data_IF_763180642096
#
_entry.id   IF_763180642096
#
_cell.length_a   1.000
_cell.length_b   1.000
_cell.length_c   1.000
_cell.angle_alpha   90.00
_cell.angle_beta   90.00
_cell.angle_gamma   90.00
#
_symmetry.space_group_name_H-M   'P 1'
#
loop_
_entity.id
_entity.type
_entity.pdbx_description
1 polymer ?
#
# COMPACT_ATOMS: atom_id res chain seq x y z
N UNK A 1 6.76 5.79 16.78
CA UNK A 1 7.58 4.77 16.34
C UNK A 1 9.12 5.58 15.90
N UNK A 2 10.11 5.19 16.12
CA UNK A 2 11.17 5.76 15.66
C UNK A 2 11.34 5.54 14.25
N UNK A 3 12.25 6.71 13.11
CA UNK A 3 12.41 6.17 11.96
C UNK A 3 13.79 5.46 12.00
N UNK A 4 13.92 4.44 11.34
CA UNK A 4 15.56 3.93 11.42
C UNK A 4 15.77 4.12 9.70
N UNK A 5 15.47 4.46 9.02
CA UNK A 5 16.48 5.36 8.04
C UNK A 5 15.35 5.34 6.88
N UNK A 6 15.14 6.94 6.39
CA UNK A 6 15.07 7.29 5.20
C UNK A 6 16.01 7.55 4.03
N UNK A 7 14.89 7.24 3.19
CA UNK A 7 15.59 7.35 1.43
C UNK A 7 14.30 7.45 0.93
N UNK A 8 14.66 8.12 -0.59
CA UNK A 8 13.62 8.78 -1.79
C UNK A 8 14.45 7.93 -2.79
N UNK A 9 13.43 6.84 -3.13
CA UNK A 9 13.60 5.93 -4.60
C UNK A 9 12.48 5.92 -5.63
N UNK A 10 13.16 6.53 -6.76
CA UNK A 10 12.07 6.47 -7.46
C UNK A 10 11.33 5.06 -8.12
N UNK A 11 10.32 5.35 -8.61
CA UNK A 11 9.24 4.14 -9.36
C UNK A 11 10.34 3.33 -10.56
N UNK A 12 10.49 2.59 -10.69
CA UNK A 12 11.25 1.64 -11.91
C UNK A 12 10.67 2.23 -13.50
N UNK A 13 10.79 1.98 -14.91
CA UNK A 13 9.47 2.38 -15.64
C UNK A 13 8.74 1.43 -15.32
N UNK A 14 8.73 0.26 -15.40
CA UNK A 14 7.50 -0.73 -14.63
C UNK A 14 6.86 -1.01 -14.16
N UNK A 15 7.30 -0.01 -12.91
CA UNK A 15 6.30 0.79 -12.25
C UNK A 15 5.02 1.57 -12.62
N UNK A 16 5.31 2.05 -13.59
CA UNK A 16 4.59 3.08 -14.17
C UNK A 16 3.46 2.68 -14.74
N UNK A 17 4.10 1.59 -15.34
CA UNK A 17 2.91 0.27 -15.99
C UNK A 17 1.85 0.05 -15.17
N UNK A 18 2.31 -0.60 -14.43
CA UNK A 18 1.60 -1.12 -13.17
C UNK A 18 0.73 -0.26 -12.40
N UNK A 19 1.28 1.20 -12.18
CA UNK A 19 0.68 2.28 -11.42
C UNK A 19 -0.86 2.87 -12.35
N UNK A 20 -0.29 2.90 -13.99
CA UNK A 20 -1.88 2.94 -14.94
C UNK A 20 -2.40 1.75 -14.64
N UNK A 21 -2.15 0.75 -14.51
CA UNK A 21 -2.96 -0.89 -14.45
C UNK A 21 -3.41 -0.49 -12.96
N UNK A 22 -3.04 -0.36 -12.19
CA UNK A 22 -3.44 -0.21 -10.53
C UNK A 22 -4.96 0.91 -10.45
N UNK A 23 -4.41 2.12 -11.25
CA UNK A 23 -5.52 3.14 -10.97
C UNK A 23 -6.79 2.60 -11.67
N UNK A 24 -6.33 1.82 -12.94
CA UNK A 24 -7.84 1.15 -13.67
C UNK A 24 -8.40 0.04 -12.88
N UNK A 25 -7.54 -0.46 -12.02
CA UNK A 25 -8.49 -1.46 -11.34
C UNK A 25 -8.77 -1.43 -10.04
N UNK A 26 -8.26 0.09 -9.47
CA UNK A 26 -8.80 0.55 -8.39
C UNK A 26 -9.55 1.58 -8.63
N UNK A 27 -10.96 2.11 -8.59
CA UNK A 27 -11.36 2.54 -9.64
C UNK A 27 -12.33 3.45 -8.33
N UNK A 28 -12.68 3.08 -6.70
CA UNK A 28 -13.09 3.47 -5.72
C UNK A 28 -12.42 4.14 -4.64
N UNK A 29 -12.42 4.73 -4.14
CA UNK A 29 -11.83 5.61 -2.83
C UNK A 29 -11.71 4.41 -2.06
N UNK A 30 -12.94 4.17 -1.79
CA UNK A 30 -13.29 2.74 -0.18
C UNK A 30 -12.46 1.34 -1.10
N UNK A 31 -13.05 1.03 -1.98
CA UNK A 31 -11.51 -0.12 -2.21
C UNK A 31 -10.37 0.19 -2.18
N UNK A 32 -9.90 1.27 -2.67
CA UNK A 32 -8.43 1.93 -1.86
C UNK A 32 -8.09 1.66 -0.30
N UNK A 33 -9.02 2.05 0.14
CA UNK A 33 -8.78 2.17 1.76
C UNK A 33 -8.74 0.18 2.21
N UNK A 34 -9.62 -0.30 1.57
CA UNK A 34 -9.90 -2.02 2.06
C UNK A 34 -8.68 -2.39 0.92
N UNK A 35 -7.91 -1.78 -0.01
CA UNK A 35 -6.96 -2.74 -0.38
C UNK A 35 -5.54 -2.09 0.89
N UNK A 36 -5.38 -0.90 1.06
CA UNK A 36 -4.77 -0.50 2.43
C UNK A 36 -4.50 -1.65 3.60
N UNK A 37 -5.89 -1.43 3.86
CA UNK A 37 -5.92 -2.96 5.40
C UNK A 37 -5.85 -3.89 4.87
N UNK A 38 -6.08 -4.54 3.98
CA UNK A 38 -5.64 -5.82 3.42
C UNK A 38 -4.00 -5.93 3.97
N UNK A 39 -3.38 -4.98 3.15
CA UNK A 39 -2.48 -5.11 3.85
C UNK A 39 -1.39 -5.32 4.69
N UNK A 40 -2.64 -4.38 5.68
CA UNK A 40 -2.02 -4.50 7.24
C UNK A 40 -2.61 -5.93 7.96
N UNK A 41 -3.68 -6.50 7.11
CA UNK A 41 -3.92 -7.93 7.75
C UNK A 41 -2.95 -8.47 7.27
N UNK A 42 -2.35 -8.45 6.34
CA UNK A 42 -1.36 -9.62 5.48
C UNK A 42 -0.38 -9.67 6.63
N UNK A 43 0.41 -8.39 7.05
CA UNK A 43 1.76 -8.10 7.83
C UNK A 43 1.27 -8.78 9.05
N UNK A 44 0.41 -9.26 9.51
CA UNK A 44 0.21 -9.85 10.70
C UNK A 44 -0.24 -8.71 11.72
N UNK A 45 -0.57 -7.48 11.24
CA UNK A 45 -1.10 -6.84 12.55
C UNK A 45 -2.20 -7.36 13.28
N UNK A 46 -2.86 -6.98 14.68
CA UNK A 46 -3.99 -7.31 15.14
C UNK A 46 -4.47 -6.21 15.38
N UNK A 47 -4.31 -4.72 14.78
CA UNK A 47 -5.16 -3.90 14.60
C UNK A 47 -4.58 -2.80 13.54
N UNK A 48 -5.82 -2.01 13.13
CA UNK A 48 -5.10 -1.27 11.98
C UNK A 48 -5.59 0.54 12.74
N UNK A 49 -5.44 1.21 12.41
CA UNK A 49 -6.29 2.26 12.79
C UNK A 49 -6.09 3.35 11.16
N UNK A 50 -7.61 3.97 11.37
CA UNK A 50 -7.52 4.95 10.17
C UNK A 50 -8.34 5.98 10.89
N UNK A 51 -6.99 7.64 10.15
CA UNK A 51 -7.35 8.93 11.16
C UNK A 51 -7.40 9.48 10.05
N UNK A 52 -8.00 10.51 10.57
CA UNK A 52 -8.47 11.39 9.10
C UNK A 52 -8.28 12.93 9.87
N UNK A 53 -7.14 13.82 9.36
CA UNK A 53 -7.02 14.85 9.68
C UNK A 53 -7.01 16.01 9.15
N UNK A 54 -7.59 17.29 9.57
CA UNK A 54 -7.39 18.73 8.97
C UNK A 54 -8.66 18.73 7.54
N UNK A 55 -9.84 17.78 8.54
CA UNK A 55 -10.95 18.28 7.01
C UNK A 55 -11.58 19.09 6.99
N UNK A 56 -11.07 19.94 7.23
CA UNK A 56 -11.76 21.77 7.20
C UNK A 56 -10.53 22.01 5.89
N UNK A 57 -9.70 21.65 5.80
CA UNK A 57 -8.81 21.62 4.29
C UNK A 57 -9.14 21.40 3.41
N UNK A 58 -9.80 20.00 3.10
CA UNK A 58 -10.00 19.33 1.94
C UNK A 58 -11.11 20.35 0.80
N UNK A 59 -9.37 20.43 -0.39
CA UNK A 59 -9.82 21.31 -1.62
C UNK A 59 -8.71 22.42 -1.15
N UNK A 60 -7.98 22.51 -0.38
CA UNK A 60 -7.05 23.51 -0.27
C UNK A 60 -5.47 22.99 -0.56
N UNK A 61 -5.20 23.21 -1.84
CA UNK A 61 -3.86 22.32 -2.47
C UNK A 61 -2.46 23.20 -2.34
N UNK A 62 -2.80 24.19 -2.29
CA UNK A 62 -1.67 25.61 -2.05
C UNK A 62 -1.11 25.26 -0.41
N UNK A 63 -1.59 25.01 0.83
CA UNK A 63 -1.04 24.56 1.99
C UNK A 63 -0.08 23.66 2.03
N UNK A 64 0.96 24.10 3.01
CA UNK A 64 1.95 23.36 3.35
C UNK A 64 1.53 21.64 3.62
N UNK A 65 2.07 20.72 3.39
CA UNK A 65 2.07 19.32 3.71
C UNK A 65 1.38 19.07 5.60
N UNK A 66 1.47 20.07 5.85
CA UNK A 66 1.47 19.46 7.82
C UNK A 66 -0.17 19.99 7.64
N UNK A 67 -0.79 20.88 7.33
CA UNK A 67 -1.51 21.71 7.18
C UNK A 67 -2.57 21.17 5.97
N UNK A 68 -2.36 20.47 5.27
CA UNK A 68 -2.84 19.55 4.33
C UNK A 68 -3.98 18.57 5.01
N UNK A 69 -5.59 18.54 4.56
CA UNK A 69 -6.21 17.49 4.71
C UNK A 69 -5.31 15.94 4.41
N UNK A 70 -5.59 14.99 5.69
CA UNK A 70 -5.05 13.53 5.16
C UNK A 70 -5.72 12.45 5.72
N UNK A 71 -5.32 11.39 5.34
CA UNK A 71 -5.52 10.06 5.51
C UNK A 71 -4.75 9.12 6.33
N UNK A 72 -4.47 8.68 7.26
CA UNK A 72 -3.60 8.30 7.66
C UNK A 72 -3.74 6.63 8.53
N UNK A 73 -3.25 5.93 7.18
CA UNK A 73 -3.34 4.35 8.03
C UNK A 73 -2.14 3.46 8.45
N UNK A 74 -2.27 3.19 9.99
CA UNK A 74 -1.25 2.46 10.60
C UNK A 74 -1.41 1.59 11.12
N UNK A 75 -0.63 0.26 11.33
CA UNK A 75 -0.24 -0.80 12.02
C UNK A 75 0.32 -0.73 12.72
N UNK A 76 0.78 -2.33 13.19
CA UNK A 76 1.22 -2.61 14.09
C UNK A 76 2.23 -4.53 14.14
N UNK A 77 1.58 -4.63 12.52
CA UNK A 77 2.19 -5.74 12.02
C UNK A 77 4.14 -5.73 11.94
N UNK A 78 4.20 -7.02 10.86
CA UNK A 78 5.59 -7.22 11.00
C UNK A 78 6.47 -6.11 10.10
N UNK A 79 6.09 -5.13 9.60
CA UNK A 79 6.40 -3.59 8.63
C UNK A 79 7.76 -5.05 7.58
N UNK A 80 8.11 -4.23 6.50
CA UNK A 80 8.89 -4.29 5.56
C UNK A 80 10.46 -3.83 5.87
N UNK A 81 11.39 -4.92 5.39
CA UNK A 81 12.70 -4.49 5.20
C UNK A 81 12.73 -3.50 4.35
N UNK A 82 14.48 -2.39 4.27
CA UNK A 82 14.27 -1.99 3.44
C UNK A 82 14.86 -2.91 2.07
N UNK A 83 15.79 -4.22 1.59
CA UNK A 83 16.12 -4.66 0.76
C UNK A 83 14.02 -5.49 0.24
N UNK A 84 13.29 -5.65 1.20
CA UNK A 84 12.06 -6.15 0.57
C UNK A 84 10.84 -4.82 -0.16
N UNK A 85 11.17 -3.46 0.63
CA UNK A 85 10.77 -2.63 -0.28
C UNK A 85 11.47 -2.30 -1.53
N UNK A 86 12.61 -2.55 -1.40
CA UNK A 86 13.64 -2.17 -3.24
C UNK A 86 13.48 -3.30 -4.29
N UNK A 87 13.07 -4.32 -3.26
CA UNK A 87 13.54 -5.41 -4.26
C UNK A 87 12.17 -5.86 -5.05
N UNK A 88 11.15 -5.77 -3.98
CA UNK A 88 9.75 -6.47 -3.41
C UNK A 88 8.45 -5.41 -4.15
N UNK A 89 8.60 -4.46 -3.17
CA UNK A 89 7.61 -3.20 -2.74
C UNK A 89 7.42 -2.12 -4.20
N UNK A 90 8.95 -2.05 -4.50
CA UNK A 90 8.88 -0.91 -5.69
C UNK A 90 9.13 -1.71 -7.26
N UNK A 91 9.25 -3.18 -7.07
CA UNK A 91 9.39 -3.72 -8.31
C UNK A 91 8.12 -4.92 -8.12
N UNK A 92 6.88 -4.00 -9.34
CA UNK A 92 6.01 -4.96 -9.14
C UNK A 92 5.69 -6.29 -9.85
N UNK A 93 5.25 -7.24 -9.39
CA UNK A 93 5.32 -8.54 -9.94
C UNK A 93 5.16 -8.65 -11.25
N UNK A 94 6.01 -9.82 -11.91
CA UNK A 94 5.85 -10.13 -13.40
C UNK A 94 4.48 -10.95 -13.40
N UNK A 95 3.92 -11.02 -14.56
CA UNK A 95 2.73 -11.87 -14.61
C UNK A 95 3.15 -13.43 -14.43
N UNK A 96 4.38 -13.51 -14.56
CA UNK A 96 4.46 -15.17 -14.16
C UNK A 96 4.44 -15.30 -12.31
N UNK A 97 4.96 -14.08 -11.88
CA UNK A 97 4.59 -14.43 -10.51
C UNK A 97 3.36 -14.00 -10.03
N UNK A 98 2.37 -13.45 -11.20
CA UNK A 98 1.07 -13.36 -10.73
C UNK A 98 0.19 -14.71 -10.97
N UNK A 99 0.69 -15.40 -11.97
CA UNK A 99 0.27 -16.87 -12.34
C UNK A 99 0.51 -17.38 -10.93
N UNK A 100 2.41 -17.41 -10.56
CA UNK A 100 2.07 -18.55 -9.82
C UNK A 100 1.08 -18.33 -8.39
N UNK A 101 1.24 -17.05 -7.95
CA UNK A 101 0.53 -16.45 -6.67
C UNK A 101 -1.39 -17.12 -6.74
N UNK A 102 -2.04 -17.01 -8.11
CA UNK A 102 -3.37 -17.43 -8.47
C UNK A 102 -3.22 -18.99 -7.60
N UNK A 103 -2.11 -19.67 -7.61
CA UNK A 103 -2.76 -21.62 -7.83
C UNK A 103 -2.51 -22.08 -6.13
N UNK A 104 -2.14 -21.26 -5.34
CA UNK A 104 -1.47 -21.43 -4.12
C UNK A 104 -2.54 -20.45 -2.98
N UNK A 105 -2.99 -21.43 -1.95
CA UNK A 105 -3.25 -20.37 -0.81
C UNK A 105 -1.77 -20.01 0.21
N UNK A 106 -1.25 -18.32 -0.03
CA UNK A 106 -0.22 -18.47 0.70
C UNK A 106 -1.09 -17.65 1.96
N UNK A 107 -0.12 -18.52 2.90
CA UNK A 107 -0.41 -17.84 4.14
C UNK A 107 0.93 -16.72 5.31
N UNK A 108 0.21 -16.00 5.56
CA UNK A 108 1.30 -15.61 6.78
C UNK A 108 1.86 -16.22 7.68
N UNK A 109 2.93 -15.83 8.73
CA UNK A 109 3.46 -16.44 9.44
C UNK A 109 2.57 -16.76 10.91
N UNK A 110 1.33 -15.97 10.87
CA UNK A 110 0.56 -16.13 12.07
C UNK A 110 -0.56 -17.40 11.47
N UNK A 111 -0.29 -17.54 10.09
CA UNK A 111 -1.45 -18.36 9.43
C UNK A 111 -2.64 -17.74 8.74
N UNK A 112 -2.90 -16.29 8.84
CA UNK A 112 -3.50 -15.69 8.05
C UNK A 112 -3.57 -16.08 6.77
N UNK A 113 -4.44 -16.53 5.66
CA UNK A 113 -4.68 -16.34 4.09
C UNK A 113 -4.85 -14.48 3.24
N UNK A 114 -3.37 -14.48 2.85
CA UNK A 114 -3.16 -13.61 1.70
C UNK A 114 -3.73 -12.81 1.44
N UNK A 115 -4.87 -11.98 2.11
CA UNK A 115 -5.69 -11.02 1.07
C UNK A 115 -4.94 -10.31 -0.22
N UNK A 116 -4.20 -9.99 -0.32
CA UNK A 116 -3.29 -9.00 -0.97
C UNK A 116 -2.86 -10.37 -2.71
N UNK A 117 -3.69 -10.68 -3.69
CA UNK A 117 -3.49 -11.30 -4.47
C UNK A 117 -2.88 -11.00 -6.09
N UNK A 118 -2.82 -9.06 -6.33
CA UNK A 118 -2.79 -9.00 -7.40
C UNK A 118 -1.21 -8.65 -7.73
N UNK A 119 -1.01 -8.19 -6.80
CA UNK A 119 0.21 -7.15 -5.96
C UNK A 119 0.08 -5.77 -6.48
N UNK A 120 -0.80 -5.06 -6.21
CA UNK A 120 -1.53 -3.49 -7.20
C UNK A 120 -1.95 -3.06 -5.94
N UNK A 121 -2.10 -3.56 -5.07
CA UNK A 121 -2.73 -3.09 -3.76
C UNK A 121 -1.65 -1.73 -3.18
N UNK A 122 -0.95 -2.11 -3.28
CA UNK A 122 0.52 -1.01 -2.70
C UNK A 122 0.03 0.78 -4.01
N UNK A 123 -0.76 0.65 -4.93
CA UNK A 123 -0.77 1.75 -5.98
C UNK A 123 -2.56 2.26 -5.36
N UNK A 124 -3.38 1.66 -4.35
CA UNK A 124 -4.13 2.39 -4.04
C UNK A 124 -4.05 3.99 -3.32
N UNK A 125 -2.54 4.21 -2.69
CA UNK A 125 -2.31 5.14 -1.86
C UNK A 125 -2.56 6.61 -3.37
N UNK A 126 -2.04 6.37 -4.74
CA UNK A 126 -1.84 7.15 -5.34
C UNK A 126 -3.96 7.30 -5.94
N UNK A 127 -4.12 6.66 -5.47
CA UNK A 127 -5.98 6.89 -5.46
C UNK A 127 -6.52 7.85 -4.57
N UNK A 128 -5.83 8.09 -3.04
CA UNK A 128 -6.95 8.59 -2.23
C UNK A 128 -5.81 10.52 -1.96
N UNK A 129 -4.88 10.40 -2.74
CA UNK A 129 -4.31 11.63 -2.58
C UNK A 129 -3.05 11.52 -3.51
#
# INVERSE_FOLDING_TARGET
MAVIKQSSMPFKPYARLMNILGDQLITDKIVAVIEILKNCYDADSPSAEVRFGNLDKIGFNDLPLEDQAYIEISDVGCGMSLEKIQNVWLRPATPDKLKKKSQKLVRTPKGRVVQGEKGIGRFAIHKLG
#
